data_IF_984012225268
#
_entry.id   IF_984012225268
#
_cell.length_a   1.000
_cell.length_b   1.000
_cell.length_c   1.000
_cell.angle_alpha   90.00
_cell.angle_beta   90.00
_cell.angle_gamma   90.00
#
_symmetry.space_group_name_H-M   'P 1'
#
loop_
_entity.id
_entity.type
_entity.pdbx_description
1 polymer ?
#
# COMPACT_ATOMS: atom_id res chain seq x y z
N UNK A 1 -23.95 20.79 -11.02
CA UNK A 1 -23.88 19.52 -10.85
C UNK A 1 -25.53 18.57 -11.78
N UNK A 2 -25.36 18.55 -12.93
CA UNK A 2 -26.49 17.43 -13.20
C UNK A 2 -26.99 16.25 -13.56
N UNK A 3 -25.55 15.69 -13.92
CA UNK A 3 -25.34 14.58 -14.17
C UNK A 3 -25.28 13.23 -13.61
N UNK A 4 -25.45 13.35 -11.51
CA UNK A 4 -25.43 12.40 -11.03
C UNK A 4 -26.32 11.34 -10.86
N UNK A 5 -27.25 11.09 -11.85
CA UNK A 5 -28.24 10.70 -11.13
C UNK A 5 -28.56 8.94 -11.64
N UNK A 6 -28.13 8.90 -12.34
CA UNK A 6 -28.08 7.69 -12.89
C UNK A 6 -26.23 6.92 -12.89
N UNK A 7 -26.53 5.78 -12.01
CA UNK A 7 -25.43 5.38 -11.92
C UNK A 7 -24.13 5.69 -10.94
N UNK A 8 -24.11 6.65 -10.33
CA UNK A 8 -23.30 7.48 -8.67
C UNK A 8 -21.71 6.63 -8.76
N UNK A 9 -21.77 5.22 -9.30
CA UNK A 9 -20.56 4.85 -8.53
C UNK A 9 -20.05 4.35 -10.11
N UNK A 10 -20.37 3.92 -11.37
CA UNK A 10 -19.83 4.55 -12.71
C UNK A 10 -19.07 5.26 -13.11
N UNK A 11 -20.08 6.30 -13.43
CA UNK A 11 -19.40 7.32 -13.69
C UNK A 11 -18.63 8.64 -12.41
N UNK A 12 -18.17 7.36 -11.70
CA UNK A 12 -17.33 8.28 -10.19
C UNK A 12 -16.23 9.19 -11.01
N UNK A 13 -15.88 10.40 -11.04
CA UNK A 13 -14.57 10.76 -11.76
C UNK A 13 -13.47 10.49 -10.68
N UNK A 14 -13.39 9.91 -9.38
CA UNK A 14 -12.17 9.88 -8.72
C UNK A 14 -11.73 8.31 -9.24
N UNK A 15 -12.80 7.63 -9.64
CA UNK A 15 -12.40 5.98 -9.85
C UNK A 15 -12.52 5.79 -11.44
N UNK A 16 -13.50 6.41 -12.45
CA UNK A 16 -13.23 6.14 -13.54
C UNK A 16 -13.44 7.51 -14.35
N UNK A 17 -12.23 8.03 -14.44
CA UNK A 17 -12.41 9.17 -14.70
C UNK A 17 -12.32 9.44 -16.02
N UNK A 18 -12.37 8.53 -17.36
CA UNK A 18 -12.61 8.09 -18.55
C UNK A 18 -14.05 7.99 -18.90
N UNK A 19 -15.16 7.22 -17.82
CA UNK A 19 -16.49 6.86 -18.12
C UNK A 19 -17.29 8.62 -17.57
N UNK A 20 -16.14 9.11 -16.71
CA UNK A 20 -17.33 10.24 -16.07
C UNK A 20 -17.20 10.99 -17.44
N UNK A 21 -15.65 11.45 -18.04
CA UNK A 21 -15.71 12.18 -19.22
C UNK A 21 -16.54 11.80 -20.26
N UNK A 22 -16.67 11.24 -20.70
CA UNK A 22 -18.03 10.33 -21.84
C UNK A 22 -19.05 10.91 -21.42
N UNK A 23 -19.78 10.50 -20.02
CA UNK A 23 -20.61 11.03 -19.75
C UNK A 23 -21.18 12.83 -19.21
N UNK A 24 -20.14 13.14 -19.37
CA UNK A 24 -20.20 14.81 -19.21
C UNK A 24 -20.24 15.23 -20.80
N UNK A 25 -19.48 14.60 -21.64
CA UNK A 25 -19.61 14.86 -23.09
C UNK A 25 -21.39 14.54 -23.89
N UNK A 26 -22.08 13.46 -23.43
CA UNK A 26 -23.21 13.01 -23.37
C UNK A 26 -24.33 14.26 -23.24
N UNK A 27 -24.12 14.55 -21.67
CA UNK A 27 -24.82 15.43 -21.06
C UNK A 27 -24.56 17.06 -21.60
N UNK A 28 -23.25 17.46 -21.55
CA UNK A 28 -23.19 18.44 -22.47
C UNK A 28 -23.81 18.46 -24.31
N UNK A 29 -23.97 17.35 -24.60
CA UNK A 29 -24.48 17.53 -26.62
C UNK A 29 -26.15 17.24 -25.74
N UNK A 30 -26.48 17.08 -24.98
CA UNK A 30 -28.15 17.22 -24.88
C UNK A 30 -28.38 18.58 -24.16
N UNK A 31 -27.46 19.04 -23.49
CA UNK A 31 -28.11 20.58 -22.57
C UNK A 31 -28.23 21.35 -24.22
N UNK A 32 -26.75 21.23 -25.14
CA UNK A 32 -26.70 22.15 -25.86
C UNK A 32 -28.17 22.06 -26.96
N UNK A 33 -28.59 20.34 -27.19
CA UNK A 33 -29.74 20.60 -28.17
C UNK A 33 -31.09 20.64 -27.35
N UNK A 34 -31.17 21.35 -26.14
CA UNK A 34 -32.11 21.52 -25.45
C UNK A 34 -31.99 23.30 -25.05
N UNK A 35 -31.14 24.10 -25.73
CA UNK A 35 -30.74 25.42 -26.12
C UNK A 35 -30.40 25.87 -24.47
N UNK A 36 -30.09 24.80 -23.29
CA UNK A 36 -29.68 25.20 -22.63
C UNK A 36 -28.11 26.45 -22.23
N UNK A 37 -27.09 25.42 -23.16
CA UNK A 37 -25.82 26.56 -23.38
C UNK A 37 -25.60 26.76 -24.63
N UNK A 38 -24.70 27.37 -25.21
CA UNK A 38 -24.29 27.98 -26.31
C UNK A 38 -23.08 26.32 -27.32
N UNK A 39 -23.01 26.82 -27.88
CA UNK A 39 -21.79 25.74 -28.88
C UNK A 39 -20.14 26.01 -28.42
N UNK A 40 -20.29 27.72 -27.96
CA UNK A 40 -19.06 27.68 -27.02
C UNK A 40 -18.60 27.46 -25.85
N UNK A 41 -19.78 27.72 -24.87
CA UNK A 41 -19.40 27.13 -23.72
C UNK A 41 -20.02 25.37 -23.31
N UNK A 42 -20.37 24.62 -24.51
CA UNK A 42 -20.52 22.94 -24.17
C UNK A 42 -18.93 22.71 -24.51
N UNK A 43 -18.31 23.35 -25.73
CA UNK A 43 -16.77 22.93 -26.16
C UNK A 43 -15.80 23.54 -25.02
N UNK A 44 -16.10 24.85 -24.48
CA UNK A 44 -15.41 25.23 -23.34
C UNK A 44 -15.39 24.18 -21.99
N UNK A 45 -16.63 23.57 -21.44
CA UNK A 45 -16.85 22.89 -20.67
C UNK A 45 -16.39 21.09 -21.15
N UNK A 46 -16.19 20.78 -22.46
CA UNK A 46 -15.55 19.40 -22.70
C UNK A 46 -14.28 19.52 -22.49
N UNK A 47 -13.73 20.38 -22.37
CA UNK A 47 -12.23 20.71 -22.52
C UNK A 47 -11.50 21.24 -20.85
N UNK A 48 -12.30 21.22 -20.16
CA UNK A 48 -12.13 21.78 -18.67
C UNK A 48 -11.53 20.66 -18.32
N UNK A 49 -10.79 20.44 -17.04
CA UNK A 49 -9.92 19.45 -16.78
C UNK A 49 -11.34 18.65 -15.83
N UNK A 50 -10.99 17.68 -15.58
CA UNK A 50 -12.14 17.07 -14.51
C UNK A 50 -11.12 17.17 -13.02
N UNK A 51 -11.80 18.21 -12.60
CA UNK A 51 -11.04 18.51 -11.22
C UNK A 51 -11.57 18.05 -9.46
N UNK A 52 -12.22 16.71 -10.37
CA UNK A 52 -12.43 15.48 -8.70
C UNK A 52 -11.54 15.46 -7.82
N UNK A 53 -11.83 16.03 -6.76
CA UNK A 53 -10.88 15.26 -5.72
C UNK A 53 -12.16 14.78 -4.07
N UNK A 54 -11.47 13.66 -3.80
CA UNK A 54 -11.88 13.13 -2.51
C UNK A 54 -11.72 14.09 -1.65
N UNK A 55 -12.60 14.41 -1.09
CA UNK A 55 -12.97 15.33 0.69
C UNK A 55 -13.53 14.27 1.57
N UNK A 56 -11.61 13.08 1.93
CA UNK A 56 -11.88 12.73 3.10
C UNK A 56 -10.73 13.41 3.99
N UNK A 57 -11.45 13.23 4.95
CA UNK A 57 -10.60 13.86 6.39
C UNK A 57 -9.36 13.05 6.18
N UNK A 58 -8.20 13.91 6.12
CA UNK A 58 -6.96 13.58 6.10
C UNK A 58 -6.60 12.35 7.44
N UNK A 59 -6.46 11.20 7.27
CA UNK A 59 -6.30 10.33 7.61
C UNK A 59 -4.35 10.70 8.97
N UNK A 60 -4.58 11.34 9.93
CA UNK A 60 -3.25 11.90 10.62
C UNK A 60 -2.56 10.70 10.80
N UNK A 61 -3.43 9.55 11.45
CA UNK A 61 -2.77 7.88 12.13
C UNK A 61 -3.23 7.03 11.54
N UNK A 62 -1.93 6.28 10.86
CA UNK A 62 -2.51 5.03 10.14
C UNK A 62 -2.83 4.08 11.53
N UNK A 63 -4.39 3.90 11.80
CA UNK A 63 -4.62 3.14 12.66
C UNK A 63 -5.64 2.17 12.48
N UNK A 64 -5.70 0.98 11.34
CA UNK A 64 -6.95 0.33 11.01
C UNK A 64 -7.49 -0.51 12.20
N UNK A 65 -6.69 -1.26 12.67
CA UNK A 65 -7.44 -2.04 14.07
C UNK A 65 -8.48 -1.06 15.33
N UNK A 66 -7.72 0.05 15.33
CA UNK A 66 -8.27 0.82 16.35
C UNK A 66 -9.84 1.17 15.67
N UNK A 67 -9.40 1.54 14.51
CA UNK A 67 -10.59 2.37 14.24
C UNK A 67 -11.64 1.29 13.84
N UNK A 68 -11.48 -0.59 13.64
CA UNK A 68 -12.53 -1.36 13.30
C UNK A 68 -12.76 -1.67 14.86
N UNK A 69 -11.69 -1.32 16.22
CA UNK A 69 -12.15 -1.63 17.07
C UNK A 69 -13.73 -0.53 17.70
N UNK A 70 -13.41 0.43 16.95
CA UNK A 70 -14.63 1.52 17.83
C UNK A 70 -15.15 1.26 17.08
N UNK A 71 -15.09 0.92 15.62
CA UNK A 71 -16.54 0.70 14.85
C UNK A 71 -17.43 -0.49 15.50
N UNK A 72 -16.13 -1.92 16.09
CA UNK A 72 -17.31 -2.98 16.26
C UNK A 72 -17.96 -2.26 17.96
N UNK A 73 -17.45 -0.91 18.75
CA UNK A 73 -17.92 -0.49 20.11
C UNK A 73 -18.65 0.02 20.10
N UNK A 74 -18.99 0.80 18.85
CA UNK A 74 -20.11 1.61 18.64
C UNK A 74 -21.44 1.20 17.98
N UNK A 75 -20.78 -0.17 17.05
CA UNK A 75 -22.32 -1.05 16.42
C UNK A 75 -22.82 -1.61 17.62
N UNK A 76 -22.37 -2.38 18.80
CA UNK A 76 -22.44 -3.17 19.26
C UNK A 76 -23.50 -2.19 20.73
N UNK A 77 -22.95 -0.87 21.32
CA UNK A 77 -23.72 -0.08 21.85
C UNK A 77 -24.51 0.83 21.46
N UNK A 78 -24.53 1.17 20.25
CA UNK A 78 -25.46 2.01 20.14
C UNK A 78 -26.35 1.66 18.51
N UNK A 79 -25.90 0.43 18.39
CA UNK A 79 -26.56 -0.43 16.79
C UNK A 79 -25.99 0.15 15.76
N UNK A 80 -26.53 -0.51 14.28
CA UNK A 80 -25.49 -0.17 13.16
C UNK A 80 -26.09 1.03 12.67
N UNK A 81 -27.06 1.89 13.17
CA UNK A 81 -27.06 3.39 13.25
C UNK A 81 -25.92 4.15 13.09
N UNK A 82 -25.03 3.74 14.16
CA UNK A 82 -24.18 4.49 14.64
C UNK A 82 -23.11 4.92 13.73
N UNK A 83 -22.84 3.87 12.66
CA UNK A 83 -22.18 4.02 11.06
C UNK A 83 -22.59 5.80 10.58
N UNK A 84 -23.64 5.70 10.59
CA UNK A 84 -24.22 7.19 9.65
C UNK A 84 -24.72 7.99 10.52
N UNK A 85 -24.80 8.10 11.85
CA UNK A 85 -25.28 9.30 12.67
C UNK A 85 -24.33 10.16 13.10
N UNK A 86 -23.25 10.14 12.40
CA UNK A 86 -22.11 11.18 12.87
C UNK A 86 -21.75 11.32 13.68
N UNK A 87 -21.18 10.34 14.57
CA UNK A 87 -20.73 10.48 15.72
C UNK A 87 -19.08 10.68 15.51
N UNK A 88 -18.76 11.80 16.44
CA UNK A 88 -17.01 11.68 17.04
C UNK A 88 -16.47 11.40 17.68
N UNK A 89 -15.34 10.46 17.55
CA UNK A 89 -15.19 9.17 19.12
C UNK A 89 -13.76 9.66 18.55
N UNK A 90 -13.57 10.19 19.95
CA UNK A 90 -11.98 10.20 20.90
C UNK A 90 -11.65 9.51 21.16
N UNK A 91 -10.15 8.51 20.94
CA UNK A 91 -10.00 7.69 21.80
C UNK A 91 -8.52 7.45 22.58
N UNK A 92 -8.11 6.76 23.59
CA UNK A 92 -7.09 7.02 24.29
C UNK A 92 -5.60 7.03 23.24
N UNK A 93 -5.90 6.64 22.07
CA UNK A 93 -4.28 6.55 21.89
C UNK A 93 -3.45 7.39 20.95
N UNK A 94 -2.21 7.31 21.36
CA UNK A 94 -1.10 8.58 21.03
C UNK A 94 -0.84 8.06 19.62
N UNK A 95 -1.16 8.70 18.82
CA UNK A 95 -0.24 9.06 17.19
C UNK A 95 1.14 8.59 17.26
N UNK A 96 1.77 9.40 18.03
CA UNK A 96 3.06 8.85 17.59
C UNK A 96 3.65 7.59 18.22
N UNK A 97 2.90 7.27 19.46
CA UNK A 97 3.03 5.86 19.83
C UNK A 97 2.62 4.89 18.67
N UNK A 98 1.60 4.99 18.28
CA UNK A 98 0.87 4.09 17.55
C UNK A 98 1.60 3.95 15.89
N UNK A 99 2.18 4.85 15.16
CA UNK A 99 3.47 4.97 14.56
C UNK A 99 4.54 4.64 14.98
N UNK A 100 5.07 4.45 16.22
CA UNK A 100 6.04 3.65 16.13
C UNK A 100 6.02 2.27 16.55
N UNK A 101 5.00 2.06 17.54
CA UNK A 101 4.33 0.78 17.45
C UNK A 101 3.89 -0.10 15.70
N UNK A 102 3.57 0.33 15.12
CA UNK A 102 3.32 -0.04 13.26
C UNK A 102 4.85 -0.07 12.98
N UNK A 103 5.67 0.82 12.63
CA UNK A 103 6.78 0.57 12.76
C UNK A 103 7.61 -0.27 13.20
N UNK A 104 7.83 -1.00 14.75
CA UNK A 104 8.57 -1.46 15.34
C UNK A 104 8.08 -3.21 14.72
N UNK A 105 6.49 -3.35 14.69
CA UNK A 105 6.22 -4.81 14.45
C UNK A 105 6.72 -5.02 12.71
N UNK A 106 6.30 -3.90 11.67
CA UNK A 106 6.75 -4.02 10.65
C UNK A 106 8.26 -4.70 10.49
N UNK A 107 9.25 -3.95 11.31
CA UNK A 107 10.61 -4.22 11.40
C UNK A 107 11.16 -5.43 12.14
N UNK A 108 9.99 -5.81 13.17
CA UNK A 108 10.59 -7.07 13.79
C UNK A 108 9.99 -8.23 12.72
N UNK A 109 9.12 -8.12 11.92
CA UNK A 109 8.85 -9.39 11.22
C UNK A 109 9.43 -9.45 9.84
N UNK A 110 10.01 -8.38 9.54
CA UNK A 110 11.06 -8.55 8.65
C UNK A 110 12.02 -8.96 8.83
N UNK A 111 12.85 -8.63 9.90
CA UNK A 111 14.47 -8.91 10.58
C UNK A 111 13.62 -10.87 11.22
N UNK A 112 12.72 -11.19 11.48
CA UNK A 112 12.41 -12.29 11.57
C UNK A 112 12.37 -13.67 10.31
N UNK A 113 11.99 -12.90 9.13
CA UNK A 113 11.52 -13.14 7.65
C UNK A 113 13.30 -13.64 7.47
N UNK A 114 13.95 -12.46 7.59
CA UNK A 114 15.58 -12.93 7.05
C UNK A 114 15.88 -13.85 7.64
N UNK A 115 15.77 -14.39 8.99
CA UNK A 115 16.18 -15.18 9.61
C UNK A 115 15.97 -16.77 9.29
N UNK A 116 14.74 -16.60 8.04
CA UNK A 116 13.97 -18.03 7.61
C UNK A 116 14.33 -18.30 6.63
N UNK A 117 15.39 -17.10 5.64
CA UNK A 117 15.90 -17.59 4.25
C UNK A 117 14.71 -17.00 3.21
N UNK A 118 15.47 -16.83 1.95
CA UNK A 118 14.83 -16.15 1.14
C UNK A 118 13.88 -17.27 0.49
N UNK A 119 12.53 -17.04 0.04
CA UNK A 119 11.87 -17.82 -0.42
C UNK A 119 11.69 -17.62 -1.70
N UNK A 120 12.38 -16.51 -2.69
CA UNK A 120 12.44 -16.62 -3.98
C UNK A 120 11.47 -14.99 -4.21
N UNK A 121 11.31 -14.62 -5.58
CA UNK A 121 10.66 -13.70 -5.93
C UNK A 121 9.17 -13.67 -5.90
N UNK A 122 8.42 -12.84 -6.13
CA UNK A 122 6.74 -12.92 -5.83
C UNK A 122 6.03 -13.20 -7.20
N UNK A 123 7.08 -13.06 -8.11
CA UNK A 123 6.42 -13.20 -9.81
C UNK A 123 8.09 -12.51 -10.97
N UNK A 124 7.76 -13.66 -11.60
CA UNK A 124 8.63 -12.79 -12.72
C UNK A 124 7.78 -12.45 -13.70
N UNK A 125 8.85 -11.44 -14.51
CA UNK A 125 8.44 -10.87 -15.50
C UNK A 125 9.53 -10.77 -16.99
N UNK A 126 9.26 -11.07 -18.28
CA UNK A 126 10.55 -10.83 -19.25
C UNK A 126 10.87 -9.43 -19.53
N UNK A 127 11.96 -8.78 -19.18
CA UNK A 127 12.17 -7.55 -19.56
C UNK A 127 12.88 -7.45 -20.97
N UNK A 128 11.94 -6.66 -22.05
CA UNK A 128 12.77 -6.17 -23.14
C UNK A 128 13.33 -5.27 -23.25
N UNK A 129 14.91 -5.68 -24.04
CA UNK A 129 16.04 -4.68 -24.01
C UNK A 129 15.92 -3.59 -23.82
N UNK A 130 14.59 -2.87 -24.34
CA UNK A 130 13.96 -1.43 -24.81
C UNK A 130 12.69 -1.17 -23.67
N UNK A 131 12.52 -1.53 -22.73
CA UNK A 131 11.36 -1.41 -21.30
C UNK A 131 11.58 0.07 -21.08
N UNK A 132 10.83 0.76 -21.41
CA UNK A 132 10.75 1.95 -20.89
C UNK A 132 10.17 2.09 -19.49
N UNK A 133 10.58 3.12 -19.00
CA UNK A 133 10.03 3.17 -17.36
C UNK A 133 8.59 3.33 -17.04
N UNK A 134 7.66 3.69 -17.95
CA UNK A 134 6.71 3.84 -17.81
C UNK A 134 5.72 2.33 -17.89
N UNK A 135 6.59 1.14 -18.76
CA UNK A 135 6.11 -0.16 -18.86
C UNK A 135 6.92 -0.92 -17.34
N UNK A 136 8.07 -0.23 -16.97
CA UNK A 136 7.86 -0.87 -15.18
C UNK A 136 6.76 -0.21 -14.33
N UNK A 137 6.73 0.83 -14.16
CA UNK A 137 5.97 1.93 -13.78
C UNK A 137 4.60 0.93 -13.68
N UNK A 138 4.00 0.31 -14.76
CA UNK A 138 3.03 -0.51 -14.72
C UNK A 138 2.67 -1.85 -14.32
N UNK A 139 4.27 -2.66 -14.73
CA UNK A 139 4.03 -3.91 -14.33
C UNK A 139 3.91 -4.03 -12.19
N UNK A 140 4.86 -2.69 -12.27
CA UNK A 140 5.08 -2.55 -10.54
C UNK A 140 3.55 -2.23 -9.90
N UNK A 141 3.03 -1.54 -10.71
CA UNK A 141 1.37 -1.02 -10.23
C UNK A 141 0.11 -1.98 -9.98
N UNK A 142 0.55 -3.45 -10.15
CA UNK A 142 -0.29 -4.60 -10.48
C UNK A 142 0.09 -5.22 -9.03
N UNK A 143 1.00 -4.81 -8.33
CA UNK A 143 1.51 -5.10 -6.93
C UNK A 143 1.26 -4.47 -5.85
N UNK A 144 0.65 -4.66 -4.63
CA UNK A 144 0.02 -3.81 -3.53
C UNK A 144 1.21 -3.51 -2.71
N UNK A 145 1.30 -2.33 -2.21
CA UNK A 145 1.96 -1.93 -1.44
C UNK A 145 1.92 -1.99 -0.32
N UNK A 146 2.46 -2.88 1.09
CA UNK A 146 2.73 -3.76 1.97
C UNK A 146 3.18 -3.14 3.03
N UNK A 147 2.42 -2.05 3.67
CA UNK A 147 3.05 -1.27 5.54
C UNK A 147 4.08 -0.74 4.53
N UNK A 148 5.83 -1.20 5.23
CA UNK A 148 7.41 -0.14 4.22
C UNK A 148 7.39 -1.18 3.54
N UNK A 149 7.08 -2.23 2.94
CA UNK A 149 7.67 -3.14 2.01
C UNK A 149 6.87 -2.47 0.16
N UNK A 150 7.75 -2.41 -0.24
CA UNK A 150 7.38 -1.29 -1.56
C UNK A 150 7.67 -2.74 -2.93
N UNK A 151 6.79 -3.30 -3.72
CA UNK A 151 6.98 -3.92 -4.94
C UNK A 151 8.18 -3.30 -6.06
N UNK A 152 9.02 -3.59 -6.35
CA UNK A 152 10.18 -3.60 -7.44
C UNK A 152 10.40 -4.48 -8.60
N UNK A 153 10.77 -3.93 -9.33
CA UNK A 153 11.04 -5.34 -10.69
C UNK A 153 12.37 -5.10 -10.22
N UNK A 154 13.48 -6.19 -10.59
CA UNK A 154 14.88 -6.38 -10.81
C UNK A 154 15.36 -5.54 -12.18
N UNK A 155 16.10 -4.80 -12.61
CA UNK A 155 16.35 -4.12 -13.99
C UNK A 155 17.52 -5.26 -14.50
N UNK A 156 18.42 -5.14 -13.40
CA UNK A 156 20.05 -5.59 -13.94
C UNK A 156 20.59 -5.98 -12.10
N UNK A 157 21.26 -6.94 -12.78
CA UNK A 157 21.86 -7.65 -11.35
C UNK A 157 23.42 -7.55 -11.94
N UNK A 158 24.09 -7.15 -10.97
CA UNK A 158 25.77 -7.41 -10.70
C UNK A 158 26.19 -8.53 -10.63
N UNK A 159 27.55 -8.29 -10.00
CA UNK A 159 27.91 -9.47 -8.72
C UNK A 159 27.72 -9.60 -7.59
N UNK A 160 27.61 -7.91 -6.69
CA UNK A 160 27.21 -8.14 -5.51
C UNK A 160 26.32 -6.76 -5.26
N UNK A 161 25.56 -6.38 -6.42
CA UNK A 161 24.39 -5.60 -6.31
C UNK A 161 23.51 -5.96 -7.39
N UNK A 162 22.08 -4.97 -7.22
CA UNK A 162 20.93 -5.01 -8.21
C UNK A 162 20.18 -4.06 -8.10
N UNK A 163 20.09 -3.42 -9.67
CA UNK A 163 19.28 -2.50 -9.95
C UNK A 163 17.92 -2.80 -10.13
N UNK A 164 17.00 -2.06 -9.15
CA UNK A 164 16.12 -2.26 -8.89
C UNK A 164 15.06 -0.99 -9.58
N UNK A 165 13.65 -1.58 -9.97
CA UNK A 165 12.51 -0.03 -10.50
C UNK A 165 11.54 -0.06 -9.28
N UNK A 166 11.43 0.48 -8.32
CA UNK A 166 10.02 0.64 -7.87
C UNK A 166 9.22 2.13 -7.79
N UNK A 167 7.64 1.55 -7.53
CA UNK A 167 6.87 2.48 -7.70
C UNK A 167 7.06 3.62 -6.74
N UNK A 168 6.67 4.91 -7.22
CA UNK A 168 6.55 6.31 -7.09
C UNK A 168 8.36 6.64 -6.40
N UNK A 169 9.19 5.35 -6.70
CA UNK A 169 10.72 5.80 -6.01
C UNK A 169 11.27 5.45 -6.91
N UNK A 170 11.17 5.19 -8.59
CA UNK A 170 11.93 5.10 -9.26
C UNK A 170 13.15 3.97 -9.30
N UNK A 171 14.17 4.25 -9.88
CA UNK A 171 15.24 3.38 -9.71
C UNK A 171 16.19 3.61 -8.45
N UNK A 172 16.53 2.25 -8.58
CA UNK A 172 17.53 2.24 -6.47
C UNK A 172 18.31 0.82 -6.54
N UNK A 173 19.58 1.17 -5.83
CA UNK A 173 20.69 0.31 -6.06
C UNK A 173 20.63 -0.77 -5.20
N UNK A 174 20.56 -1.54 -4.55
CA UNK A 174 20.57 -2.43 -3.23
C UNK A 174 22.00 -3.01 -3.73
N UNK A 175 22.29 -2.96 -2.45
CA UNK A 175 24.20 -3.25 -2.19
C UNK A 175 24.01 -4.80 -1.50
N UNK A 176 25.30 -5.22 -1.30
CA UNK A 176 25.47 -6.41 -1.08
C UNK A 176 25.10 -6.52 0.18
N UNK A 177 24.54 -5.61 1.10
CA UNK A 177 24.13 -5.62 2.81
C UNK A 177 22.69 -5.72 2.78
N UNK A 178 22.68 -5.19 1.63
CA UNK A 178 21.04 -5.70 1.33
C UNK A 178 21.08 -7.00 0.71
N UNK A 179 21.86 -8.07 -0.21
CA UNK A 179 21.31 -9.30 -0.53
C UNK A 179 21.76 -10.61 0.20
N UNK A 180 22.84 -10.14 0.88
CA UNK A 180 24.06 -10.99 1.54
C UNK A 180 22.79 -12.39 2.28
N UNK A 181 21.86 -11.77 2.93
CA UNK A 181 21.11 -12.64 4.28
C UNK A 181 20.27 -13.24 3.42
N UNK A 182 20.16 -13.56 2.01
CA UNK A 182 18.88 -14.02 1.16
C UNK A 182 19.45 -15.36 0.72
N UNK A 183 20.12 -16.22 1.71
CA UNK A 183 20.36 -17.69 1.72
C UNK A 183 18.92 -18.61 1.34
N UNK A 184 18.71 -19.33 0.59
CA UNK A 184 17.43 -20.04 0.23
C UNK A 184 16.99 -20.61 1.08
N UNK A 185 15.36 -20.56 1.69
CA UNK A 185 14.86 -20.98 2.44
C UNK A 185 14.31 -22.42 2.14
N UNK A 186 14.80 -23.25 3.41
CA UNK A 186 14.56 -24.80 3.22
C UNK A 186 13.49 -25.23 4.07
N UNK A 187 13.22 -26.33 3.89
CA UNK A 187 12.31 -27.11 4.75
C UNK A 187 12.34 -26.96 6.18
N UNK A 188 11.56 -27.50 6.96
CA UNK A 188 11.51 -27.25 8.73
C UNK A 188 12.63 -25.57 9.22
N UNK A 189 12.39 -24.70 8.26
CA UNK A 189 12.69 -23.57 8.79
C UNK A 189 14.38 -23.02 8.66
N UNK A 190 14.89 -24.16 8.21
CA UNK A 190 16.64 -24.13 7.82
C UNK A 190 16.66 -23.18 7.00
N UNK A 191 18.14 -22.55 6.86
CA UNK A 191 18.02 -21.36 5.80
C UNK A 191 19.51 -22.67 4.84
N UNK A 192 19.33 -22.47 3.53
CA UNK A 192 20.70 -22.98 2.84
C UNK A 192 21.71 -22.03 3.13
N UNK A 193 22.99 -22.37 2.22
CA UNK A 193 24.11 -21.32 2.03
C UNK A 193 23.73 -20.49 2.03
N UNK A 194 24.75 -19.06 2.46
CA UNK A 194 24.31 -17.88 1.57
C UNK A 194 25.30 -17.25 0.71
N UNK A 195 24.35 -17.13 -0.34
CA UNK A 195 24.61 -16.51 -1.59
C UNK A 195 26.25 -15.99 -1.62
N UNK A 196 27.11 -15.75 -2.83
CA UNK A 196 27.78 -15.31 -3.04
C UNK A 196 28.01 -14.42 -3.71
N UNK A 197 26.96 -14.44 -4.77
CA UNK A 197 26.69 -13.79 -5.70
C UNK A 197 25.09 -13.52 -5.93
N UNK A 198 25.05 -11.97 -6.09
CA UNK A 198 23.88 -11.67 -6.34
C UNK A 198 22.84 -12.33 -7.22
N UNK A 199 23.33 -12.93 -8.62
CA UNK A 199 22.42 -13.81 -9.58
C UNK A 199 21.94 -14.80 -9.09
N UNK A 200 23.07 -15.55 -7.74
CA UNK A 200 22.25 -16.56 -7.00
C UNK A 200 20.79 -16.36 -6.22
N UNK A 201 20.49 -15.02 -5.79
CA UNK A 201 19.25 -14.84 -5.26
C UNK A 201 18.37 -14.41 -6.40
N UNK A 202 18.56 -13.15 -7.15
CA UNK A 202 18.16 -12.35 -8.26
C UNK A 202 17.90 -12.85 -9.81
N UNK A 203 17.00 -12.69 -11.02
CA UNK A 203 17.21 -12.64 -12.04
C UNK A 203 16.55 -11.41 -12.58
N UNK A 204 17.06 -10.58 -13.87
CA UNK A 204 16.59 -9.69 -14.34
C UNK A 204 15.00 -9.60 -14.61
N UNK A 205 14.22 -9.10 -14.53
CA UNK A 205 12.68 -9.64 -14.68
C UNK A 205 11.94 -10.07 -13.14
N UNK A 206 12.72 -10.51 -12.34
CA UNK A 206 12.26 -10.36 -10.55
C UNK A 206 11.12 -9.31 -9.76
N UNK A 207 10.07 -9.78 -9.65
CA UNK A 207 9.39 -8.61 -8.98
C UNK A 207 9.45 -9.04 -7.47
N UNK A 208 10.19 -8.47 -6.62
CA UNK A 208 10.90 -8.29 -5.24
C UNK A 208 9.71 -7.31 -4.43
N UNK A 209 9.74 -7.19 -3.25
CA UNK A 209 9.99 -6.19 -2.34
C UNK A 209 11.01 -5.57 -1.80
N UNK A 210 11.40 -4.31 -1.53
CA UNK A 210 12.06 -3.67 -1.25
C UNK A 210 11.84 -3.11 -0.06
N UNK A 211 12.71 -2.47 0.77
CA UNK A 211 12.48 -1.51 1.77
C UNK A 211 13.44 -0.31 1.69
N UNK A 212 13.00 0.62 1.41
CA UNK A 212 14.20 2.07 1.36
C UNK A 212 14.05 2.64 3.12
N UNK A 213 15.55 2.95 2.99
CA UNK A 213 16.02 3.29 4.68
C UNK A 213 16.58 4.38 4.54
N UNK A 214 16.63 4.86 2.85
CA UNK A 214 17.34 6.47 2.63
C UNK A 214 17.15 6.43 1.03
N UNK A 215 17.56 8.29 0.90
CA UNK A 215 17.35 7.97 -0.76
C UNK A 215 18.00 7.26 -1.57
N UNK A 216 18.97 6.69 -1.04
CA UNK A 216 19.81 5.42 -1.89
C UNK A 216 20.09 4.30 -0.85
N UNK A 217 19.60 4.05 0.07
CA UNK A 217 19.79 2.63 1.30
C UNK A 217 18.53 2.47 0.69
N UNK A 218 18.52 1.11 -0.44
CA UNK A 218 17.45 -0.32 -0.44
C UNK A 218 17.90 -1.28 -0.53
N UNK A 219 17.45 -1.83 0.53
CA UNK A 219 17.39 -3.53 0.79
C UNK A 219 16.50 -4.32 0.66
N UNK A 220 16.46 -5.50 0.00
CA UNK A 220 15.57 -6.50 -0.25
C UNK A 220 15.01 -7.31 0.99
N UNK A 221 13.79 -7.13 0.95
CA UNK A 221 12.66 -7.85 2.21
C UNK A 221 11.78 -8.82 1.39
N UNK A 222 11.00 -9.47 2.47
CA UNK A 222 10.41 -10.68 1.81
C UNK A 222 8.86 -10.07 2.97
N UNK A 223 7.63 -10.46 1.89
CA UNK A 223 7.34 -10.17 3.21
C UNK A 223 6.70 -11.35 3.85
N UNK A 224 6.58 -11.48 5.50
CA UNK A 224 6.78 -12.19 6.50
C UNK A 224 5.23 -13.46 6.53
N UNK A 225 5.62 -14.72 5.99
CA UNK A 225 4.72 -15.42 6.78
C UNK A 225 3.77 -15.47 8.33
N UNK A 226 4.79 -14.99 8.83
CA UNK A 226 4.09 -14.82 10.60
C UNK A 226 3.82 -14.17 10.69
N UNK A 227 2.41 -14.24 11.57
CA UNK A 227 1.86 -13.26 12.26
C UNK A 227 2.79 -12.34 13.29
N UNK A 228 2.27 -10.88 13.32
CA UNK A 228 2.49 -10.37 14.64
C UNK A 228 1.81 -9.20 14.91
N UNK A 229 1.94 -8.63 16.31
CA UNK A 229 0.99 -8.01 17.21
C UNK A 229 2.22 -6.82 18.48
N UNK A 230 1.03 -5.98 18.45
CA UNK A 230 1.29 -4.61 19.27
C UNK A 230 0.38 -4.23 19.79
N UNK A 231 -0.05 -3.89 21.37
CA UNK A 231 -0.91 -3.69 22.55
C UNK A 231 0.20 -3.05 23.23
N UNK A 232 -0.33 -1.85 23.24
CA UNK A 232 0.12 -1.14 24.56
C UNK A 232 -1.40 -0.64 25.76
N UNK A 233 -0.67 -0.38 26.86
CA UNK A 233 -1.65 -0.40 27.64
C UNK A 233 -0.75 0.82 29.28
N UNK A 234 -1.18 1.99 29.50
CA UNK A 234 -1.15 2.66 30.24
C UNK A 234 -1.55 1.23 31.83
N UNK A 235 -0.50 1.47 32.65
CA UNK A 235 -0.68 0.87 33.74
C UNK A 235 -1.25 1.52 34.74
N UNK A 236 -1.48 2.78 34.76
CA UNK A 236 -2.41 3.66 35.68
C UNK A 236 -3.99 3.43 35.27
N UNK A 237 -4.14 3.36 34.27
CA UNK A 237 -6.18 3.59 34.08
C UNK A 237 -6.18 2.76 32.95
N UNK A 238 -5.69 1.47 32.84
CA UNK A 238 -5.69 0.20 31.10
C UNK A 238 -6.07 1.23 29.70
N UNK A 239 -5.76 2.49 29.77
CA UNK A 239 -5.85 3.02 28.36
C UNK A 239 -5.14 1.88 27.48
N UNK A 240 -5.59 2.09 26.26
CA UNK A 240 -4.74 1.32 24.63
C UNK A 240 -4.18 2.93 24.78
N UNK A 241 -2.81 2.38 24.35
CA UNK A 241 -1.63 3.56 24.47
C UNK A 241 -1.94 4.35 24.83
N UNK A 242 -2.06 5.31 26.26
CA UNK A 242 -1.63 6.52 26.48
C UNK A 242 -0.56 6.61 27.51
N UNK A 243 0.79 7.65 27.68
CA UNK A 243 1.50 8.26 28.48
C UNK A 243 2.07 6.95 29.17
N UNK A 244 3.27 7.41 28.78
CA UNK A 244 4.73 7.14 29.86
C UNK A 244 4.94 5.68 30.47
N UNK A 245 6.20 5.33 29.64
CA UNK A 245 6.78 4.25 30.22
C UNK A 245 6.77 2.38 29.86
N UNK A 246 6.80 2.38 29.06
CA UNK A 246 7.71 0.15 28.98
C UNK A 246 5.91 -0.09 28.01
N UNK A 247 6.48 -1.21 27.34
CA UNK A 247 5.18 -1.17 25.94
C UNK A 247 5.76 -2.91 25.96
N UNK A 248 4.44 -3.87 25.38
CA UNK A 248 4.26 -5.38 25.17
C UNK A 248 3.13 -5.75 25.12
N UNK A 249 3.04 -6.44 23.76
CA UNK A 249 2.88 -6.11 22.41
C UNK A 249 1.65 -7.41 21.64
N UNK A 250 0.33 -6.98 21.35
CA UNK A 250 -0.78 -8.03 20.45
C UNK A 250 -1.61 -7.25 19.46
N UNK A 251 -1.37 -7.14 18.06
CA UNK A 251 -1.85 -6.92 16.54
C UNK A 251 -2.23 -8.57 15.64
N UNK A 252 -3.11 -8.31 15.16
CA UNK A 252 -3.68 -9.35 14.23
C UNK A 252 -3.37 -9.80 12.63
N UNK A 253 -3.11 -9.57 11.84
CA UNK A 253 -3.29 -9.58 10.55
C UNK A 253 -4.36 -10.46 9.89
N UNK A 254 -5.26 -10.40 10.05
CA UNK A 254 -6.24 -11.70 8.78
C UNK A 254 -6.13 -10.95 7.18
N UNK A 255 -5.49 -12.46 6.52
CA UNK A 255 -6.14 -11.73 4.84
C UNK A 255 -6.94 -13.10 4.55
N UNK A 256 -7.86 -12.97 3.53
CA UNK A 256 -8.76 -13.52 2.88
C UNK A 256 -8.13 -14.79 2.40
N UNK A 257 -9.35 -15.92 2.58
CA UNK A 257 -8.90 -17.19 1.96
C UNK A 257 -8.90 -17.35 0.33
N UNK A 258 -7.88 -17.51 -0.07
CA UNK A 258 -7.93 -18.12 -2.04
C UNK A 258 -9.04 -19.32 -2.18
N UNK A 259 -10.29 -19.43 -2.31
CA UNK A 259 -10.46 -20.82 -2.57
C UNK A 259 -10.17 -21.01 -3.76
N UNK A 260 -9.68 -22.16 -3.88
CA UNK A 260 -8.74 -23.59 -4.84
C UNK A 260 -9.84 -23.66 -6.32
#
# INVERSE_FOLDING_TARGET
MAGLVEAPSLYNPIVHPHLAAIRRSYVLTRMLALKYITPAQAEAADHAPIAARLHAPRVQVHAPYVAAMVLHRMAKRYGPAAETAGYSVYTTIDGRLQSAANRAVQLGMIAYSRRHGWRGPIGHTVLANDTTPEQLQTLVEQYRKIGVLLPAVVVHVGTHSAKVFARDHGFGVIDWNGLSWAGKALPHRLVGTLPQTAAEVLSPGDVIYVVWKGPSDVALAQVPLAQSALVALDPNDGGIAARGRRIRLLQQQVQPRHAG
#
